data_IF_246602499505
#
_entry.id   IF_246602499505
#
_cell.length_a   1.000
_cell.length_b   1.000
_cell.length_c   1.000
_cell.angle_alpha   90.00
_cell.angle_beta   90.00
_cell.angle_gamma   90.00
#
_symmetry.space_group_name_H-M   'P 1'
#
loop_
_entity.id
_entity.type
_entity.pdbx_description
1 polymer ?
#
# COMPACT_ATOMS: atom_id res chain seq x y z
N UNK A 1 30.68 -5.05 -5.52
CA UNK A 1 29.50 -3.91 -6.24
C UNK A 1 28.00 -4.33 -6.26
N UNK A 2 27.04 -4.56 -5.73
CA UNK A 2 25.95 -4.89 -5.63
C UNK A 2 25.54 -4.54 -7.08
N UNK A 3 25.74 -4.95 -8.29
CA UNK A 3 25.00 -5.13 -9.11
C UNK A 3 23.38 -6.00 -9.26
N UNK A 4 22.74 -4.69 -9.00
CA UNK A 4 21.17 -4.88 -8.90
C UNK A 4 20.57 -5.50 -10.18
N UNK A 5 20.52 -6.24 -10.87
CA UNK A 5 20.11 -7.14 -11.70
C UNK A 5 19.00 -7.06 -12.22
N UNK A 6 17.93 -7.18 -13.04
CA UNK A 6 16.77 -6.84 -14.05
C UNK A 6 16.09 -7.88 -12.97
N UNK A 7 16.47 -9.23 -13.07
CA UNK A 7 15.99 -9.86 -12.18
C UNK A 7 15.39 -9.75 -10.75
N UNK A 8 16.40 -9.10 -10.01
CA UNK A 8 16.14 -8.27 -8.61
C UNK A 8 14.98 -7.23 -8.51
N UNK A 9 14.93 -6.22 -9.85
CA UNK A 9 13.78 -5.21 -9.85
C UNK A 9 12.56 -6.45 -10.50
N UNK A 10 12.33 -7.29 -10.67
CA UNK A 10 11.30 -8.10 -11.19
C UNK A 10 10.58 -8.67 -10.33
N UNK A 11 11.74 -9.14 -9.33
CA UNK A 11 11.32 -9.98 -7.97
C UNK A 11 10.74 -8.81 -6.81
N UNK A 12 11.16 -7.98 -7.03
CA UNK A 12 10.82 -6.96 -6.23
C UNK A 12 9.17 -6.12 -6.51
N UNK A 13 8.90 -6.29 -7.93
CA UNK A 13 7.99 -6.13 -8.19
C UNK A 13 6.61 -7.12 -7.77
N UNK A 14 6.79 -8.25 -8.26
CA UNK A 14 6.18 -10.00 -7.86
C UNK A 14 5.91 -9.42 -6.78
N UNK A 15 6.73 -9.02 -5.37
CA UNK A 15 6.89 -9.04 -4.51
C UNK A 15 5.75 -7.95 -3.48
N UNK A 16 5.90 -6.82 -4.77
CA UNK A 16 4.90 -5.81 -4.50
C UNK A 16 3.23 -6.01 -4.97
N UNK A 17 3.29 -6.85 -5.95
CA UNK A 17 1.96 -7.03 -6.52
C UNK A 17 1.13 -8.61 -5.25
N UNK A 18 2.25 -9.39 -5.15
CA UNK A 18 1.91 -10.07 -4.19
C UNK A 18 1.83 -9.73 -2.81
N UNK A 19 1.95 -8.90 -2.43
CA UNK A 19 1.61 -7.93 -1.06
C UNK A 19 0.60 -7.13 -0.73
N UNK A 20 0.29 -6.18 -2.08
CA UNK A 20 -0.77 -5.76 -2.43
C UNK A 20 -1.99 -6.70 -2.14
N UNK A 21 -1.98 -7.97 -3.44
CA UNK A 21 -2.94 -9.19 -3.56
C UNK A 21 -3.12 -9.82 -2.39
N UNK A 22 -2.27 -9.59 -1.09
CA UNK A 22 -2.39 -10.16 0.22
C UNK A 22 -2.90 -9.40 1.30
N UNK A 23 -2.72 -8.10 0.49
CA UNK A 23 -2.66 -6.73 1.83
C UNK A 23 -2.33 -6.68 3.07
N UNK A 24 -1.42 -7.42 2.55
CA UNK A 24 -0.21 -7.37 3.46
C UNK A 24 0.58 -6.06 3.32
N UNK A 25 0.06 -4.65 3.99
CA UNK A 25 0.40 -3.53 4.38
C UNK A 25 1.48 -3.26 4.71
N UNK A 26 1.79 -4.32 6.14
CA UNK A 26 3.25 -4.03 6.97
C UNK A 26 4.79 -4.66 6.07
N UNK A 27 4.16 -5.62 4.74
CA UNK A 27 5.38 -6.01 4.12
C UNK A 27 5.42 -5.37 3.07
N UNK A 28 4.56 -4.49 2.52
CA UNK A 28 4.50 -3.77 1.44
C UNK A 28 5.15 -2.36 1.80
N UNK A 29 5.66 -1.91 2.79
CA UNK A 29 5.94 -1.06 3.76
C UNK A 29 7.50 -1.11 4.05
N UNK A 30 7.94 -2.51 4.26
CA UNK A 30 9.47 -2.83 4.19
C UNK A 30 9.82 -3.15 2.76
N UNK A 31 9.00 -3.71 1.89
CA UNK A 31 9.38 -3.75 0.56
C UNK A 31 9.48 -2.31 -0.11
N UNK A 32 8.87 -1.24 0.27
CA UNK A 32 9.35 -0.03 -0.46
C UNK A 32 10.57 0.65 0.24
N UNK A 33 11.02 0.59 1.95
CA UNK A 33 12.16 0.83 2.58
C UNK A 33 13.51 0.35 1.68
N UNK A 34 12.87 -0.87 1.27
CA UNK A 34 14.60 -2.19 1.16
C UNK A 34 14.55 -1.09 -0.52
N UNK A 35 13.47 -0.97 -1.62
CA UNK A 35 13.20 -0.08 -2.68
C UNK A 35 14.02 0.88 -2.85
N UNK A 36 13.97 1.73 -1.80
CA UNK A 36 14.36 3.17 -1.37
C UNK A 36 15.99 3.22 -1.40
N UNK A 37 16.32 2.20 -0.36
CA UNK A 37 17.97 1.76 -0.48
C UNK A 37 18.39 1.27 -1.41
N UNK A 38 17.88 0.34 -2.04
CA UNK A 38 18.35 -0.09 -3.38
C UNK A 38 18.42 1.64 -4.43
N UNK A 39 17.39 1.87 -4.84
CA UNK A 39 16.78 3.36 -5.77
C UNK A 39 18.25 4.19 -5.19
N UNK A 40 18.74 4.65 -4.20
CA UNK A 40 19.70 5.50 -3.28
C UNK A 40 20.84 4.85 -3.47
N UNK A 41 21.64 3.62 -3.81
CA UNK A 41 22.83 2.98 -3.83
C UNK A 41 22.89 2.92 -5.18
N UNK A 42 22.28 2.99 -6.10
CA UNK A 42 21.99 3.01 -7.54
C UNK A 42 22.04 4.76 -8.29
N UNK A 43 21.48 6.01 -7.32
CA UNK A 43 21.92 7.13 -7.90
C UNK A 43 22.82 7.73 -8.80
N UNK A 44 24.40 6.76 -8.61
CA UNK A 44 25.69 7.42 -9.03
C UNK A 44 25.57 6.30 -9.87
N UNK A 45 25.09 4.86 -10.48
CA UNK A 45 24.98 4.20 -11.53
C UNK A 45 24.35 4.43 -12.78
N UNK A 46 25.44 4.11 -13.94
CA UNK A 46 24.86 4.49 -15.35
C UNK A 46 23.55 3.37 -15.61
N UNK A 47 23.21 3.07 -15.87
CA UNK A 47 21.36 2.45 -16.17
C UNK A 47 22.04 1.78 -17.40
N UNK A 48 21.32 0.70 -17.87
CA UNK A 48 21.25 0.12 -19.14
C UNK A 48 20.10 0.37 -19.44
N UNK A 49 19.28 0.51 -20.86
CA UNK A 49 18.41 0.83 -21.71
C UNK A 49 17.47 -0.19 -20.76
N UNK A 50 17.50 -1.39 -20.70
CA UNK A 50 16.88 -2.51 -20.26
C UNK A 50 16.47 -2.18 -18.49
N UNK A 51 17.77 -1.68 -17.79
CA UNK A 51 17.56 -1.61 -16.44
C UNK A 51 16.20 -0.22 -15.90
N UNK A 52 16.71 0.50 -17.51
CA UNK A 52 15.44 2.15 -17.21
C UNK A 52 14.24 1.46 -17.19
N UNK A 53 13.73 0.48 -18.58
CA UNK A 53 12.88 -0.38 -18.94
C UNK A 53 12.34 -0.37 -17.56
N UNK A 54 13.19 -1.60 -16.79
CA UNK A 54 12.26 -2.52 -15.75
C UNK A 54 12.33 -1.38 -14.31
N UNK A 55 13.14 -0.67 -14.11
CA UNK A 55 12.54 0.32 -13.08
C UNK A 55 11.52 1.14 -13.39
N UNK A 56 10.93 1.75 -14.73
CA UNK A 56 9.76 2.10 -15.05
C UNK A 56 8.62 1.21 -14.45
N UNK A 57 9.12 -0.19 -14.83
CA UNK A 57 7.75 -0.82 -14.72
C UNK A 57 7.68 -0.80 -13.01
N UNK A 58 8.22 -1.50 -12.69
CA UNK A 58 8.47 -1.14 -10.95
C UNK A 58 8.20 -0.09 -10.32
N UNK A 59 8.20 1.11 -11.37
CA UNK A 59 7.70 2.48 -10.68
C UNK A 59 5.96 2.47 -11.07
N UNK A 60 5.62 1.81 -12.16
CA UNK A 60 4.30 1.47 -12.32
C UNK A 60 3.23 0.81 -11.60
N UNK A 61 4.09 -0.37 -11.20
CA UNK A 61 3.31 -1.26 -10.33
C UNK A 61 3.34 -0.15 -8.74
N UNK A 62 4.29 0.47 -8.66
CA UNK A 62 4.04 0.91 -6.88
C UNK A 62 3.10 1.85 -6.74
N UNK A 63 2.77 2.85 -7.98
CA UNK A 63 2.02 3.67 -8.04
C UNK A 63 0.39 2.98 -7.78
N UNK A 64 0.30 2.02 -8.42
CA UNK A 64 -0.85 1.34 -8.50
C UNK A 64 -1.01 0.81 -7.25
N UNK A 65 0.13 -0.23 -6.55
CA UNK A 65 0.00 -0.55 -5.00
C UNK A 65 -0.37 0.74 -3.89
N UNK A 66 0.28 2.18 -4.15
CA UNK A 66 -0.20 3.21 -3.56
C UNK A 66 -1.73 3.42 -3.42
N UNK A 67 -2.04 3.50 -5.02
CA UNK A 67 -3.53 3.53 -5.22
C UNK A 67 -4.71 2.73 -4.63
N UNK A 68 -4.21 1.37 -4.91
CA UNK A 68 -4.85 0.34 -4.12
C UNK A 68 -5.04 0.49 -2.35
N UNK A 69 -3.63 0.75 -1.66
CA UNK A 69 -3.76 1.10 -0.72
C UNK A 69 -4.36 1.78 0.14
N UNK A 70 -4.72 3.66 -1.07
CA UNK A 70 -5.48 4.53 -0.65
C UNK A 70 -6.95 4.12 -0.64
N UNK A 71 -7.37 3.32 -1.76
CA UNK A 71 -8.82 2.88 -1.39
C UNK A 71 -9.62 1.95 -0.61
N UNK A 72 -8.13 1.39 -0.19
CA UNK A 72 -8.76 0.44 1.05
C UNK A 72 -8.17 1.30 2.59
N UNK A 73 -7.69 2.30 2.39
CA UNK A 73 -7.67 3.83 3.10
C UNK A 73 -9.60 3.98 3.41
N UNK A 74 -9.84 4.61 2.42
CA UNK A 74 -10.85 5.31 1.95
C UNK A 74 -12.17 4.28 2.43
N UNK A 75 -12.06 3.15 1.83
CA UNK A 75 -13.37 1.83 2.68
C UNK A 75 -13.00 1.84 3.87
N UNK A 76 -11.61 1.54 4.68
CA UNK A 76 -11.37 1.60 6.30
C UNK A 76 -12.33 2.86 6.66
N UNK A 77 -12.35 4.19 6.16
CA UNK A 77 -12.25 5.25 6.63
C UNK A 77 -14.08 5.35 6.48
N UNK A 78 -15.34 4.91 5.82
CA UNK A 78 -16.29 4.70 5.41
C UNK A 78 -16.81 3.67 6.81
N UNK A 79 -15.95 2.66 6.65
CA UNK A 79 -16.40 1.30 7.65
C UNK A 79 -16.95 1.68 9.19
N UNK A 80 -15.65 2.53 9.28
CA UNK A 80 -15.23 3.36 10.96
C UNK A 80 -16.38 4.27 10.80
N UNK A 81 -16.88 5.17 9.96
CA UNK A 81 -18.27 6.12 10.09
C UNK A 81 -19.31 5.23 10.30
N UNK A 82 -19.40 4.12 9.44
CA UNK A 82 -20.74 3.68 9.53
C UNK A 82 -20.81 2.87 10.59
N UNK A 83 -20.16 2.09 11.27
CA UNK A 83 -20.07 1.85 12.80
C UNK A 83 -19.99 2.62 13.98
N UNK A 84 -19.57 3.81 13.45
CA UNK A 84 -20.18 5.30 14.85
C UNK A 84 -21.29 5.46 14.41
N UNK A 85 -21.82 5.29 13.59
CA UNK A 85 -23.14 6.12 13.34
C UNK A 85 -24.26 4.96 13.88
N UNK A 86 -23.73 3.93 13.56
CA UNK A 86 -24.57 2.54 14.02
C UNK A 86 -24.69 2.41 15.50
N UNK A 87 -23.51 3.18 16.04
CA UNK A 87 -23.31 3.19 18.03
C UNK A 87 -23.94 4.57 18.06
N UNK A 88 -23.61 5.49 17.69
CA UNK A 88 -24.73 6.65 17.66
C UNK A 88 -26.27 6.22 17.54
N UNK A 89 -26.55 6.08 16.25
CA UNK A 89 -27.84 5.54 16.75
C UNK A 89 -28.52 4.69 17.93
N UNK A 90 -27.66 3.37 18.05
CA UNK A 90 -28.23 2.39 19.33
C UNK A 90 -28.41 3.35 20.34
N UNK A 91 -27.49 4.32 21.04
CA UNK A 91 -27.39 5.19 22.29
C UNK A 91 -28.73 6.45 22.02
N UNK A 92 -28.48 6.71 20.89
CA UNK A 92 -30.43 7.42 20.17
C UNK A 92 -31.54 6.40 20.70
N UNK A 93 -32.17 5.47 20.44
CA UNK A 93 -32.77 4.45 20.40
C UNK A 93 -33.17 4.04 21.90
N UNK A 94 -31.81 4.29 22.64
CA UNK A 94 -32.09 3.48 23.71
C UNK A 94 -32.25 4.99 25.00
N UNK A 95 -31.72 5.74 24.47
CA UNK A 95 -31.99 7.27 25.57
C UNK A 95 -33.67 7.39 25.42
N UNK A 96 -34.45 7.21 24.04
CA UNK A 96 -35.53 7.69 23.52
C UNK A 96 -36.25 6.76 24.20
N UNK A 97 -35.87 5.24 24.32
CA UNK A 97 -36.63 4.20 24.75
C UNK A 97 -36.82 4.46 26.54
N UNK A 98 -35.94 5.18 27.27
CA UNK A 98 -35.97 5.73 28.42
C UNK A 98 -36.19 6.88 28.97
N UNK A 99 -37.06 7.71 27.86
CA UNK A 99 -38.10 8.93 27.83
C UNK A 99 -39.20 8.61 27.64
N UNK A 100 -39.77 7.70 27.31
CA UNK A 100 -40.91 7.18 27.07
C UNK A 100 -41.57 6.39 28.38
N UNK A 101 -40.55 6.41 29.28
CA UNK A 101 -41.50 5.25 30.81
C UNK A 101 -41.62 6.71 31.52
#
# INVERSE_FOLDING_TARGET
MPNITVTQLHNLKQNIDRAVAEHDWNRLQQLDQTLQKVLLSLQHESFSHEQIQALNHLKSSHLAAISAVKENKDKLQQDMNAVSEGKEGLLAYQMAMNMEL
#
